data_IF_600494695078
#
_entry.id   IF_600494695078
#
_cell.length_a   1.000
_cell.length_b   1.000
_cell.length_c   1.000
_cell.angle_alpha   90.00
_cell.angle_beta   90.00
_cell.angle_gamma   90.00
#
_symmetry.space_group_name_H-M   'P 1'
#
loop_
_entity.id
_entity.type
_entity.pdbx_description
1 polymer ?
#
# COMPACT_ATOMS: atom_id res chain seq x y z
N UNK A 1 -1.78 -10.70 -2.66
CA UNK A 1 -1.48 -9.16 -2.60
C UNK A 1 -2.89 -8.48 -2.46
N UNK A 2 -3.44 -7.72 -1.93
CA UNK A 2 -4.98 -7.05 -1.76
C UNK A 2 -4.27 -5.18 -2.26
N UNK A 3 -3.93 -4.51 -2.95
CA UNK A 3 -3.45 -3.87 -3.97
C UNK A 3 -4.66 -2.28 -3.31
N UNK A 4 -6.01 -2.47 -2.88
CA UNK A 4 -6.93 -1.63 -2.34
C UNK A 4 -6.62 -1.66 -0.74
N UNK A 5 -5.56 -2.49 0.00
CA UNK A 5 -5.57 -2.42 1.31
C UNK A 5 -4.11 -1.85 0.95
N UNK A 6 -3.29 -1.71 0.61
CA UNK A 6 -2.13 -0.78 0.26
C UNK A 6 -2.97 0.58 0.22
N UNK A 7 -2.91 0.88 -0.67
CA UNK A 7 -4.04 2.07 -0.53
C UNK A 7 -4.69 2.87 0.35
N UNK A 8 -5.29 1.99 1.06
CA UNK A 8 -6.03 2.14 2.16
C UNK A 8 -5.20 2.61 3.36
N UNK A 9 -4.09 1.81 3.75
CA UNK A 9 -3.42 2.12 5.12
C UNK A 9 -2.09 3.33 4.48
N UNK A 10 -2.30 3.77 3.25
CA UNK A 10 -1.63 5.09 2.47
C UNK A 10 -2.35 6.23 3.03
N UNK A 11 -3.84 5.76 2.38
CA UNK A 11 -4.55 6.81 3.06
C UNK A 11 -4.92 7.03 4.47
N UNK A 12 -5.04 6.26 5.39
CA UNK A 12 -5.30 6.32 7.07
C UNK A 12 -3.90 7.10 7.41
N UNK A 13 -2.71 7.21 6.80
CA UNK A 13 -1.64 7.99 7.05
C UNK A 13 -1.59 9.50 6.68
N UNK A 14 -2.32 9.55 5.78
CA UNK A 14 -2.29 10.70 5.02
C UNK A 14 -3.71 11.88 6.11
N UNK A 15 -4.75 10.91 6.00
CA UNK A 15 -6.22 11.22 7.08
C UNK A 15 -5.83 11.53 8.32
N UNK A 16 -4.89 10.93 9.61
CA UNK A 16 -4.92 11.34 10.43
C UNK A 16 -3.41 11.56 11.37
N UNK A 17 -2.28 11.38 10.45
CA UNK A 17 -1.31 11.59 10.72
C UNK A 17 -0.39 10.60 11.70
N UNK A 18 -1.43 9.97 12.16
CA UNK A 18 -0.92 8.86 13.07
C UNK A 18 -0.85 7.47 12.68
N UNK A 19 0.11 6.66 13.50
CA UNK A 19 0.30 5.45 13.22
C UNK A 19 -1.08 4.30 12.84
N UNK A 20 -0.74 2.94 11.98
CA UNK A 20 -1.56 2.70 11.57
C UNK A 20 -1.58 1.11 11.98
N UNK A 21 -1.57 1.14 12.90
CA UNK A 21 -1.86 -0.33 13.56
C UNK A 21 -2.70 -1.78 12.33
N UNK A 22 -2.34 -2.82 12.47
CA UNK A 22 -3.06 -3.80 11.34
C UNK A 22 -4.60 -4.38 12.18
N UNK A 23 -4.92 -3.96 13.61
CA UNK A 23 -6.18 -3.87 14.09
C UNK A 23 -6.49 -2.73 13.45
N UNK A 24 -6.14 -2.09 13.55
CA UNK A 24 -7.16 -0.90 13.02
C UNK A 24 -7.81 -1.46 11.35
N UNK A 25 -7.35 -2.26 10.36
CA UNK A 25 -7.71 -2.56 9.20
C UNK A 25 -8.58 -4.19 9.59
N UNK A 26 -8.51 -4.33 10.67
CA UNK A 26 -9.35 -5.86 10.93
C UNK A 26 -10.80 -5.67 10.52
N UNK A 27 -11.48 -6.80 9.28
CA UNK A 27 -12.75 -6.37 9.91
C UNK A 27 -12.77 -7.71 9.26
N UNK A 28 -14.30 -8.25 8.94
CA UNK A 28 -15.22 -9.33 8.59
C UNK A 28 -14.29 -9.85 7.19
N UNK A 29 -13.83 -9.08 6.18
CA UNK A 29 -13.17 -9.27 5.36
C UNK A 29 -11.69 -9.16 4.98
N UNK A 30 -10.87 -8.84 6.28
CA UNK A 30 -9.35 -8.50 5.94
C UNK A 30 -9.05 -9.16 7.73
N UNK A 31 -8.23 -10.44 7.65
CA UNK A 31 -7.64 -10.56 8.47
C UNK A 31 -6.82 -9.85 9.31
N UNK A 32 -6.29 -9.75 10.90
CA UNK A 32 -5.08 -9.32 11.14
C UNK A 32 -3.76 -9.84 11.12
N UNK A 33 -3.58 -10.73 9.92
CA UNK A 33 -2.38 -11.52 8.99
C UNK A 33 -2.25 -10.60 7.94
N UNK A 34 -3.07 -10.85 7.58
CA UNK A 34 -3.30 -9.75 6.19
C UNK A 34 -3.03 -8.33 5.95
N UNK A 35 -3.79 -7.92 7.06
CA UNK A 35 -3.53 -6.48 7.35
C UNK A 35 -2.06 -6.33 7.84
N UNK A 36 -1.49 -7.49 8.65
CA UNK A 36 -0.25 -6.45 8.79
C UNK A 36 0.87 -7.60 7.88
N UNK A 37 0.39 -8.51 7.03
CA UNK A 37 0.98 -8.59 6.04
C UNK A 37 1.78 -7.41 4.81
N UNK A 38 0.07 -6.81 4.47
CA UNK A 38 0.20 -5.68 3.72
C UNK A 38 1.09 -4.44 4.09
N UNK A 39 0.95 -4.26 5.64
CA UNK A 39 2.24 -3.61 6.55
C UNK A 39 3.43 -3.63 6.24
N UNK A 40 3.89 -4.79 6.36
CA UNK A 40 5.12 -5.22 6.37
C UNK A 40 5.26 -4.97 4.54
N UNK A 41 4.64 -5.32 3.76
CA UNK A 41 5.12 -5.17 2.58
C UNK A 41 5.51 -3.38 1.87
N UNK A 42 4.61 -2.56 2.64
CA UNK A 42 5.23 -0.90 2.68
C UNK A 42 6.64 -0.88 3.46
N UNK A 43 6.46 -1.34 4.10
CA UNK A 43 7.80 -1.28 5.57
C UNK A 43 9.15 -1.83 4.61
N UNK A 44 8.90 -3.18 3.75
CA UNK A 44 10.12 -3.66 2.85
C UNK A 44 10.34 -3.09 1.83
N UNK A 45 9.17 -2.82 0.94
CA UNK A 45 9.25 -1.89 0.05
C UNK A 45 9.97 -0.53 -0.31
N UNK A 46 9.88 -0.07 1.43
CA UNK A 46 10.57 1.48 1.51
C UNK A 46 9.65 3.12 1.43
N UNK A 47 8.56 2.08 1.16
CA UNK A 47 7.20 3.53 1.26
C UNK A 47 6.46 3.76 2.66
N UNK A 48 7.12 3.03 3.60
CA UNK A 48 6.44 3.70 5.12
C UNK A 48 7.56 3.26 6.07
N UNK A 49 8.07 3.74 7.24
CA UNK A 49 8.69 3.81 8.36
C UNK A 49 7.70 3.04 8.89
N UNK A 50 7.89 2.06 9.85
CA UNK A 50 7.04 1.09 10.56
C UNK A 50 7.97 0.54 11.14
N UNK A 51 7.41 -0.33 12.05
CA UNK A 51 7.45 -1.60 13.04
C UNK A 51 6.90 -3.14 12.39
N UNK A 52 7.78 -4.49 12.82
CA UNK A 52 7.17 -5.49 12.90
C UNK A 52 7.15 -6.45 13.19
N UNK A 53 6.61 -7.49 14.17
CA UNK A 53 6.84 -8.39 15.05
C UNK A 53 6.64 -9.84 14.61
N UNK A 54 7.67 -10.88 14.14
CA UNK A 54 7.51 -11.83 13.26
C UNK A 54 7.83 -12.98 14.48
N UNK A 55 6.39 -13.97 14.40
CA UNK A 55 6.17 -15.00 15.32
C UNK A 55 7.62 -16.14 14.94
N UNK A 56 7.96 -16.96 15.90
CA UNK A 56 9.51 -17.64 15.80
C UNK A 56 8.75 -18.74 14.74
N UNK A 57 8.07 -18.90 13.86
CA UNK A 57 7.38 -19.53 12.66
C UNK A 57 7.64 -18.91 11.49
N UNK A 58 7.99 -17.40 11.67
CA UNK A 58 8.07 -16.57 10.37
C UNK A 58 6.32 -15.49 10.31
N UNK A 59 5.15 -16.07 10.75
CA UNK A 59 4.49 -15.25 10.34
C UNK A 59 4.76 -14.01 11.26
N UNK A 60 3.85 -12.52 10.70
CA UNK A 60 3.93 -11.38 11.37
C UNK A 60 2.66 -11.36 12.44
N UNK A 61 3.08 -11.39 13.84
CA UNK A 61 2.09 -11.05 14.71
C UNK A 61 1.65 -9.91 15.39
N UNK A 62 2.97 -9.10 14.53
CA UNK A 62 2.51 -7.28 14.89
C UNK A 62 2.49 -6.49 13.72
N UNK A 63 1.87 -5.64 13.34
CA UNK A 63 2.70 -4.71 12.05
C UNK A 63 2.17 -3.32 12.70
N UNK A 64 2.85 -1.88 12.71
CA UNK A 64 2.42 -0.56 12.28
C UNK A 64 3.38 -0.04 11.76
N UNK A 65 2.40 0.87 10.65
CA UNK A 65 3.08 1.64 9.94
C UNK A 65 2.88 3.10 10.44
N UNK A 66 4.10 3.58 10.90
CA UNK A 66 4.33 4.84 11.24
C UNK A 66 4.24 5.90 10.72
N UNK A 67 4.66 6.17 9.67
CA UNK A 67 5.05 7.33 8.64
C UNK A 67 4.69 6.56 7.41
N UNK A 68 4.40 7.31 6.53
CA UNK A 68 4.98 7.52 5.35
C UNK A 68 6.47 8.45 4.62
N UNK A 69 7.48 7.21 3.99
CA UNK A 69 8.52 7.57 3.28
C UNK A 69 8.06 8.73 2.42
N UNK A 70 9.40 9.35 1.75
CA UNK A 70 8.94 10.31 0.93
C UNK A 70 8.75 9.56 -0.27
N UNK A 71 9.08 8.37 -0.71
CA UNK A 71 8.73 7.33 -1.77
C UNK A 71 6.94 7.28 -1.92
N UNK A 72 6.78 7.14 -0.27
CA UNK A 72 5.48 6.78 0.22
C UNK A 72 4.69 7.57 -0.29
N UNK A 73 5.07 9.17 0.13
CA UNK A 73 3.96 10.22 -0.24
C UNK A 73 4.28 10.20 -1.88
N UNK A 74 5.53 10.28 -2.35
CA UNK A 74 5.42 10.15 -4.06
C UNK A 74 4.63 9.41 -4.78
N UNK A 75 4.48 8.19 -4.02
CA UNK A 75 3.52 6.97 -4.59
C UNK A 75 2.54 6.86 -4.55
N UNK A 76 1.38 7.72 -3.04
CA UNK A 76 0.52 8.07 -3.01
C UNK A 76 -0.58 9.12 -2.99
N UNK A 77 0.51 10.19 -3.57
CA UNK A 77 0.03 11.23 -4.72
C UNK A 77 -0.07 10.55 -5.69
N UNK A 78 0.44 9.91 -6.76
CA UNK A 78 -0.12 9.51 -7.79
C UNK A 78 -1.20 8.97 -7.92
N UNK A 79 -1.14 7.91 -6.91
CA UNK A 79 -2.57 6.80 -6.73
C UNK A 79 -3.76 7.63 -5.81
N UNK A 80 -3.83 9.02 -5.61
CA UNK A 80 -4.83 9.73 -4.82
C UNK A 80 -5.71 9.89 -5.45
N UNK A 81 -6.08 10.03 -7.11
CA UNK A 81 -6.74 10.28 -7.78
C UNK A 81 -7.33 8.99 -8.20
N UNK A 82 -9.07 8.76 -7.68
CA UNK A 82 -9.65 7.46 -8.09
C UNK A 82 -9.61 7.21 -9.41
N UNK A 83 -9.34 8.40 -10.55
CA UNK A 83 -9.18 7.83 -12.50
C UNK A 83 -7.69 7.48 -12.38
N UNK A 84 -6.53 8.12 -11.94
CA UNK A 84 -5.25 7.26 -11.91
C UNK A 84 -5.44 5.53 -11.50
N UNK A 85 -5.70 5.49 -9.50
CA UNK A 85 -6.05 4.08 -9.26
C UNK A 85 -7.12 3.64 -10.02
N UNK A 86 -7.96 3.79 -11.17
CA UNK A 86 -8.61 3.03 -11.97
C UNK A 86 -7.68 2.52 -12.90
N UNK A 87 -7.07 3.20 -13.44
CA UNK A 87 -5.87 3.25 -14.31
C UNK A 87 -4.87 1.86 -13.95
N UNK A 88 -4.33 2.17 -12.65
CA UNK A 88 -3.49 1.25 -12.38
C UNK A 88 -3.68 -0.45 -11.99
N UNK A 89 -5.02 -0.20 -11.57
CA UNK A 89 -5.88 -1.71 -11.72
C UNK A 89 -6.41 -2.21 -12.54
N UNK A 90 -6.59 -1.53 -13.62
CA UNK A 90 -6.90 -2.30 -14.85
C UNK A 90 -5.38 -2.47 -15.88
N UNK A 91 -4.03 -1.60 -16.06
CA UNK A 91 -2.61 -2.68 -15.87
C UNK A 91 -2.39 -3.55 -15.13
N UNK A 92 -2.49 -3.57 -13.76
CA UNK A 92 -2.12 -4.65 -13.08
C UNK A 92 -3.44 -6.28 -13.50
N UNK A 93 -4.32 -5.99 -13.81
CA UNK A 93 -5.58 -6.74 -13.80
C UNK A 93 -4.81 -7.74 -15.68
N UNK A 94 -3.96 -6.92 -16.37
CA UNK A 94 -3.27 -7.21 -17.70
C UNK A 94 -2.00 -7.94 -17.49
N UNK A 95 -1.30 -7.70 -16.43
CA UNK A 95 -0.01 -8.81 -15.58
C UNK A 95 -0.96 -10.07 -14.54
N UNK A 96 -2.20 -10.12 -14.67
CA UNK A 96 -2.75 -11.17 -13.95
C UNK A 96 -3.03 -10.92 -12.16
N UNK A 97 -2.93 -9.83 -11.93
CA UNK A 97 -3.48 -9.14 -10.71
C UNK A 97 -3.21 -8.62 -9.30
N UNK A 98 -1.54 -9.40 -9.16
CA UNK A 98 -0.95 -9.56 -8.27
C UNK A 98 0.72 -8.38 -9.00
N UNK A 99 1.39 -7.61 -8.13
CA UNK A 99 2.77 -7.20 -8.26
C UNK A 99 3.60 -7.11 -7.17
N UNK A 100 4.69 -6.20 -7.16
CA UNK A 100 5.18 -6.04 -5.82
C UNK A 100 4.48 -5.14 -6.03
N UNK A 101 4.65 -3.90 -4.86
CA UNK A 101 5.08 -2.23 -4.02
C UNK A 101 5.56 -1.62 -5.29
N UNK A 102 7.14 -1.81 -5.72
CA UNK A 102 7.58 -1.14 -6.61
C UNK A 102 6.92 -1.22 -7.99
N UNK A 103 6.28 -2.30 -8.85
CA UNK A 103 6.15 -2.49 -9.36
C UNK A 103 4.12 -1.21 -9.95
N UNK A 104 3.66 -1.31 -8.66
CA UNK A 104 2.51 -0.47 -8.82
C UNK A 104 3.10 0.99 -8.76
N UNK A 105 3.74 1.25 -7.97
CA UNK A 105 4.50 2.55 -8.07
C UNK A 105 4.82 3.27 -9.17
N UNK A 106 5.24 2.49 -10.12
CA UNK A 106 5.85 2.39 -11.74
C UNK A 106 4.66 2.53 -12.81
N UNK A 107 3.70 1.89 -12.42
CA UNK A 107 2.49 2.01 -12.88
C UNK A 107 2.00 2.95 -13.00
N UNK A 108 1.52 3.04 -11.23
CA UNK A 108 1.01 4.87 -11.00
C UNK A 108 1.80 5.97 -11.68
N UNK A 109 2.91 6.30 -11.99
CA UNK A 109 3.86 6.92 -12.32
C UNK A 109 3.48 7.32 -13.66
N UNK A 110 3.74 5.48 -14.47
CA UNK A 110 3.05 5.63 -16.12
C UNK A 110 1.89 5.96 -16.20
N UNK A 111 1.18 5.81 -15.64
CA UNK A 111 -0.66 6.29 -15.36
C UNK A 111 -0.52 7.99 -15.64
N UNK A 112 -0.17 8.48 -14.33
CA UNK A 112 -0.15 9.99 -14.26
C UNK A 112 1.05 10.51 -15.48
N UNK A 113 1.76 10.07 -15.81
CA UNK A 113 2.27 10.59 -17.26
C UNK A 113 1.23 10.11 -18.73
N UNK A 114 0.82 9.69 -18.38
CA UNK A 114 0.16 8.85 -19.83
C UNK A 114 -1.46 10.74 -19.87
N UNK A 115 -1.91 10.71 -18.55
CA UNK A 115 -2.86 11.39 -17.94
C UNK A 115 -2.55 13.17 -18.52
N UNK A 116 -1.07 13.45 -18.78
CA UNK A 116 -0.68 14.86 -18.99
C UNK A 116 -0.19 15.13 -20.69
N UNK A 117 -0.56 13.96 -21.28
CA UNK A 117 -1.10 14.55 -22.83
C UNK A 117 -2.26 15.32 -22.92
N UNK A 118 -2.04 16.52 -22.77
CA UNK A 118 -2.58 17.83 -23.50
C UNK A 118 -1.69 17.89 -25.36
#
# INVERSE_FOLDING_TARGET
>A
MDVSLLRRILQLLDETGEPVDAEVLTNSHVSQEVAAYHIYLLIDGGFVEGRTTKANGGGIVFASAVRMTWAGQQFYANIRSNKIWDQVKNALATIGGSASVQVLSSLALQAVQQSIHI
#
